data_IF_248624041520
#
_entry.id   IF_248624041520
#
_cell.length_a   1.000
_cell.length_b   1.000
_cell.length_c   1.000
_cell.angle_alpha   90.00
_cell.angle_beta   90.00
_cell.angle_gamma   90.00
#
_symmetry.space_group_name_H-M   'P 1'
#
loop_
_entity.id
_entity.type
_entity.pdbx_description
1 polymer ?
#
# COMPACT_ATOMS: atom_id res chain seq x y z
N UNK A 1 11.57 -18.82 -16.89
CA UNK A 1 10.40 -19.13 -15.81
C UNK A 1 10.42 -18.15 -14.31
N UNK A 2 10.22 -16.97 -14.36
CA UNK A 2 10.24 -16.44 -13.76
C UNK A 2 9.37 -16.76 -12.44
N UNK A 3 9.32 -16.93 -11.34
CA UNK A 3 8.53 -17.49 -10.10
C UNK A 3 8.59 -16.05 -9.09
N UNK A 4 7.00 -15.54 -9.16
CA UNK A 4 6.94 -14.22 -8.16
C UNK A 4 6.30 -15.06 -7.19
N UNK A 5 6.93 -14.92 -5.60
CA UNK A 5 6.37 -15.16 -4.59
C UNK A 5 6.19 -14.31 -3.22
N UNK A 6 5.41 -13.88 -2.88
CA UNK A 6 5.52 -13.46 -1.50
C UNK A 6 5.83 -14.31 -0.28
N UNK A 7 6.69 -13.37 0.50
CA UNK A 7 7.45 -14.25 1.68
C UNK A 7 6.67 -13.76 3.27
N UNK A 8 7.64 -13.65 4.08
CA UNK A 8 6.69 -13.26 4.99
C UNK A 8 8.24 -12.94 6.31
N UNK A 9 8.12 -11.71 6.71
CA UNK A 9 9.72 -11.04 6.85
C UNK A 9 9.45 -11.84 8.33
N UNK A 10 10.08 -12.53 8.84
CA UNK A 10 10.28 -12.51 10.69
C UNK A 10 11.76 -12.29 11.25
N UNK A 11 11.61 -11.59 12.26
CA UNK A 11 13.01 -11.16 12.60
C UNK A 11 14.11 -10.84 11.46
N UNK A 12 13.49 -9.85 10.78
CA UNK A 12 14.16 -9.40 9.46
C UNK A 12 15.28 -10.32 9.00
N UNK A 13 14.43 -11.48 8.59
CA UNK A 13 14.70 -13.04 7.89
C UNK A 13 13.62 -13.22 7.29
N UNK A 14 14.21 -13.73 5.60
CA UNK A 14 13.02 -14.44 4.54
C UNK A 14 13.64 -15.73 4.52
N UNK A 15 12.74 -16.51 4.56
CA UNK A 15 12.95 -17.70 4.12
C UNK A 15 12.86 -18.87 2.73
N UNK A 16 13.36 -18.61 1.90
CA UNK A 16 12.79 -19.13 0.65
C UNK A 16 12.99 -20.27 -0.12
N UNK A 17 11.85 -21.40 -0.45
CA UNK A 17 11.86 -22.43 -0.73
C UNK A 17 11.80 -22.51 -2.11
N UNK A 18 13.26 -23.30 -2.58
CA UNK A 18 13.47 -23.07 -4.13
C UNK A 18 12.35 -24.78 -4.80
N UNK A 19 11.77 -24.25 -5.88
CA UNK A 19 11.19 -25.28 -6.40
C UNK A 19 11.98 -26.71 -6.70
N UNK A 20 11.29 -27.65 -6.51
CA UNK A 20 12.11 -29.33 -6.67
C UNK A 20 12.87 -29.65 -7.76
N UNK A 21 12.05 -28.81 -9.09
CA UNK A 21 13.13 -28.69 -10.52
C UNK A 21 14.14 -27.85 -10.42
N UNK A 22 14.53 -27.17 -9.56
CA UNK A 22 15.78 -26.44 -9.05
C UNK A 22 16.98 -27.53 -8.88
N UNK A 23 16.87 -28.25 -8.94
CA UNK A 23 18.04 -29.52 -9.24
C UNK A 23 19.21 -29.52 -10.36
N UNK A 24 19.97 -28.62 -10.18
CA UNK A 24 21.32 -28.89 -10.49
C UNK A 24 21.44 -27.12 -11.17
N UNK A 25 21.07 -25.99 -11.04
CA UNK A 25 20.99 -24.99 -10.69
C UNK A 25 21.58 -24.32 -9.80
N UNK A 26 22.70 -23.32 -10.16
CA UNK A 26 23.67 -23.20 -9.37
C UNK A 26 23.44 -21.49 -8.69
N UNK A 27 23.24 -20.82 -9.08
CA UNK A 27 22.40 -19.08 -8.79
C UNK A 27 21.32 -19.29 -8.49
N UNK A 28 21.01 -18.16 -8.08
CA UNK A 28 19.61 -17.23 -7.56
C UNK A 28 20.03 -16.10 -7.72
N UNK A 29 19.11 -15.07 -7.71
CA UNK A 29 19.33 -13.61 -8.12
C UNK A 29 18.17 -13.29 -6.94
N UNK A 30 18.63 -12.61 -6.32
CA UNK A 30 17.65 -12.01 -5.41
C UNK A 30 17.40 -10.17 -4.83
N UNK A 31 16.29 -9.98 -6.07
CA UNK A 31 16.53 -8.29 -5.37
C UNK A 31 15.48 -7.69 -4.24
N UNK A 32 16.24 -7.06 -3.14
CA UNK A 32 15.04 -7.12 -2.25
C UNK A 32 15.01 -5.15 -2.57
N UNK A 33 13.74 -4.42 -2.61
CA UNK A 33 13.48 -3.33 -2.80
C UNK A 33 12.55 -2.72 -1.46
N UNK A 34 13.29 -1.97 -0.77
CA UNK A 34 12.51 -1.54 0.51
C UNK A 34 11.20 -0.07 -0.06
N UNK A 35 10.27 -0.67 -0.46
CA UNK A 35 9.20 -0.05 -0.89
C UNK A 35 8.36 0.31 0.49
N UNK A 36 8.17 1.55 0.58
CA UNK A 36 7.42 2.39 1.92
C UNK A 36 6.39 2.23 1.23
N UNK A 37 4.83 1.42 1.80
CA UNK A 37 3.86 1.23 1.44
C UNK A 37 2.90 2.37 1.51
N UNK A 38 3.03 2.75 0.48
CA UNK A 38 2.64 4.39 0.21
C UNK A 38 1.20 4.03 0.79
N UNK A 39 0.09 2.98 0.61
CA UNK A 39 -1.34 3.13 1.24
C UNK A 39 -0.86 3.06 2.69
N UNK A 40 0.04 2.83 3.38
CA UNK A 40 -0.11 2.51 5.09
C UNK A 40 0.04 4.34 5.46
N UNK A 41 0.63 4.73 4.67
CA UNK A 41 1.07 6.06 4.80
C UNK A 41 -0.35 7.03 4.63
N UNK A 42 -1.07 6.71 3.27
CA UNK A 42 -1.79 7.41 2.66
C UNK A 42 -3.09 7.07 3.90
N UNK A 43 -3.54 5.96 4.27
CA UNK A 43 -4.29 5.45 5.39
C UNK A 43 -3.79 6.47 7.00
N UNK A 44 -2.83 6.46 7.57
CA UNK A 44 -2.83 7.03 8.33
C UNK A 44 -2.74 8.88 7.81
N UNK A 45 -2.29 9.42 6.87
CA UNK A 45 -2.97 10.58 6.95
C UNK A 45 -4.75 10.68 6.63
N UNK A 46 -5.23 9.69 5.74
CA UNK A 46 -6.58 9.86 5.40
C UNK A 46 -7.17 9.74 7.29
N UNK A 47 -6.70 9.07 8.50
CA UNK A 47 -7.06 8.81 9.53
C UNK A 47 -6.86 10.59 10.15
N UNK A 48 -5.92 11.44 10.11
CA UNK A 48 -5.42 12.36 10.39
C UNK A 48 -6.77 13.87 10.29
N UNK A 49 -6.85 13.51 8.74
CA UNK A 49 -7.66 14.29 7.86
C UNK A 49 -8.93 14.62 8.62
N UNK A 50 -9.78 12.98 9.08
CA UNK A 50 -10.93 13.06 9.70
C UNK A 50 -11.82 13.72 10.62
N UNK A 51 -10.17 14.33 11.16
CA UNK A 51 -10.26 15.34 12.76
C UNK A 51 -10.00 16.09 12.61
N UNK A 52 -9.54 16.99 11.21
CA UNK A 52 -8.88 17.93 10.82
C UNK A 52 -10.20 18.89 10.77
N UNK A 53 -10.62 20.23 11.17
CA UNK A 53 -11.63 21.08 11.28
C UNK A 53 -11.34 21.93 9.51
N UNK A 54 -10.09 22.12 9.81
CA UNK A 54 -10.32 22.64 7.72
C UNK A 54 -10.48 21.69 7.17
N UNK A 55 -10.17 20.28 7.15
CA UNK A 55 -10.72 19.73 6.56
C UNK A 55 -12.08 19.07 6.05
N UNK A 56 -12.58 19.26 7.36
CA UNK A 56 -13.90 19.08 7.37
C UNK A 56 -15.07 20.15 7.10
N UNK A 57 -14.44 21.42 7.36
CA UNK A 57 -14.85 22.93 6.52
C UNK A 57 -15.07 22.64 5.07
N UNK A 58 -13.65 22.65 4.70
CA UNK A 58 -14.12 22.15 3.06
C UNK A 58 -14.75 21.48 2.06
N UNK A 59 -15.13 19.68 3.36
CA UNK A 59 -15.89 18.95 2.60
C UNK A 59 -17.37 19.45 2.75
N UNK A 60 -17.97 20.15 3.83
CA UNK A 60 -19.24 20.80 3.98
C UNK A 60 -19.47 22.17 2.83
N UNK A 61 -18.45 22.52 2.89
CA UNK A 61 -18.49 23.70 1.62
C UNK A 61 -18.56 23.14 0.17
N UNK A 62 -18.15 21.97 -0.22
CA UNK A 62 -18.27 21.27 -1.17
C UNK A 62 -19.95 20.39 -1.34
N UNK A 63 -19.94 19.92 -0.40
CA UNK A 63 -21.45 19.31 -0.01
C UNK A 63 -22.67 20.38 0.00
N UNK A 64 -22.30 21.68 0.47
CA UNK A 64 -23.59 22.79 0.19
C UNK A 64 -23.51 23.51 -1.08
N UNK A 65 -22.19 23.64 -2.08
CA UNK A 65 -22.59 23.12 -3.44
C UNK A 65 -23.30 22.59 -4.04
N UNK A 66 -22.72 21.08 -3.87
CA UNK A 66 -23.23 20.25 -4.82
C UNK A 66 -25.05 20.04 -4.50
N UNK A 67 -25.05 20.38 -3.17
CA UNK A 67 -27.11 20.27 -2.58
C UNK A 67 -27.51 21.64 -3.57
N UNK A 68 -26.96 23.04 -3.70
CA UNK A 68 -27.60 23.63 -4.18
C UNK A 68 -27.88 23.73 -5.67
N UNK A 69 -27.01 22.89 -6.60
CA UNK A 69 -27.01 22.72 -7.69
C UNK A 69 -28.67 21.91 -8.03
N UNK A 70 -29.10 20.91 -6.68
CA UNK A 70 -30.14 19.98 -7.16
C UNK A 70 -31.22 20.78 -6.95
N UNK A 71 -30.93 22.24 -6.04
CA UNK A 71 -32.33 23.00 -6.37
C UNK A 71 -32.73 24.08 -7.14
N UNK A 72 -31.84 24.40 -7.89
CA UNK A 72 -32.43 25.16 -9.09
C UNK A 72 -32.69 24.30 -10.52
#
# INVERSE_FOLDING_TARGET
MTVTKTYIVSNNQVVIDLPKDFRGKTKVNVTIEDVKSTDEEKFALMEKAISDPLFIQDLNEIAEDFNSIDNE
#
